data_IF_352118552359
#
_entry.id   IF_352118552359
#
_cell.length_a   1.000
_cell.length_b   1.000
_cell.length_c   1.000
_cell.angle_alpha   90.00
_cell.angle_beta   90.00
_cell.angle_gamma   90.00
#
_symmetry.space_group_name_H-M   'P 1'
#
loop_
_entity.id
_entity.type
_entity.pdbx_description
1 polymer ?
#
# COMPACT_ATOMS: atom_id res chain seq x y z
N UNK A 1 6.67 1.62 -7.85
CA UNK A 1 5.50 0.58 -7.61
C UNK A 1 4.09 0.86 -8.44
N UNK A 2 3.45 1.44 -7.99
CA UNK A 2 2.01 2.27 -8.83
C UNK A 2 1.87 1.90 -10.13
N UNK A 3 3.43 2.62 -10.78
CA UNK A 3 3.26 2.07 -12.59
C UNK A 3 3.10 0.86 -12.77
N UNK A 4 3.97 -0.22 -12.39
CA UNK A 4 3.76 -1.98 -12.50
C UNK A 4 2.47 -2.46 -12.13
N UNK A 5 2.04 -1.74 -10.93
CA UNK A 5 0.71 -2.48 -10.69
C UNK A 5 -0.36 -2.08 -11.61
N UNK A 6 -0.57 -0.99 -11.69
CA UNK A 6 -1.20 -0.42 -13.27
C UNK A 6 -1.26 -1.04 -14.68
N UNK A 7 0.04 -1.01 -14.70
CA UNK A 7 0.56 -2.42 -15.78
C UNK A 7 0.37 -3.94 -15.92
N UNK A 8 0.19 -4.52 -15.03
CA UNK A 8 0.08 -5.72 -14.01
C UNK A 8 -1.74 -6.09 -13.90
N UNK A 9 -2.45 -4.51 -14.01
CA UNK A 9 -3.63 -4.92 -14.13
C UNK A 9 -4.08 -5.09 -12.41
N UNK A 10 -3.60 -4.85 -11.37
CA UNK A 10 -3.75 -5.34 -10.29
C UNK A 10 -4.83 -4.96 -9.24
N UNK A 11 -5.62 -5.66 -8.96
CA UNK A 11 -6.97 -5.16 -7.96
C UNK A 11 -6.59 -4.25 -6.54
N UNK A 12 -7.17 -3.61 -6.48
CA UNK A 12 -7.29 -2.59 -4.95
C UNK A 12 -6.89 -3.60 -3.89
N UNK A 13 -7.38 -5.16 -3.28
CA UNK A 13 -7.24 -5.93 -2.16
C UNK A 13 -5.51 -6.40 -2.81
N UNK A 14 -5.12 -6.68 -3.78
CA UNK A 14 -4.19 -7.14 -4.33
C UNK A 14 -2.67 -6.18 -4.08
N UNK A 15 -2.96 -4.96 -4.27
CA UNK A 15 -1.74 -4.04 -4.48
C UNK A 15 -1.99 -3.34 -2.62
N UNK A 16 -3.14 -3.43 -1.62
CA UNK A 16 -2.71 -2.95 -0.79
C UNK A 16 -2.29 -4.24 0.35
N UNK A 17 -2.01 -5.63 -0.08
CA UNK A 17 -1.67 -6.59 0.68
C UNK A 17 0.23 -6.89 0.02
N UNK A 18 0.51 -6.16 -0.96
CA UNK A 18 1.69 -6.00 -1.19
C UNK A 18 2.58 -5.77 -0.52
N UNK A 19 3.66 -6.67 -0.54
CA UNK A 19 4.99 -6.56 0.33
C UNK A 19 5.58 -5.22 -0.03
N UNK A 20 5.79 -4.35 1.06
CA UNK A 20 6.84 -3.08 0.96
C UNK A 20 7.50 -3.26 2.17
N UNK A 21 8.87 -3.06 1.76
CA UNK A 21 9.86 -3.03 2.59
C UNK A 21 9.25 -2.09 3.71
N UNK A 22 9.69 -2.18 5.22
CA UNK A 22 9.36 -1.70 6.41
C UNK A 22 11.00 -1.47 7.01
N UNK A 23 11.54 -0.01 7.10
CA UNK A 23 12.72 0.18 8.14
C UNK A 23 12.07 1.30 9.28
N UNK A 24 12.08 0.97 10.59
CA UNK A 24 11.71 2.19 11.47
C UNK A 24 12.01 3.11 11.35
N UNK A 25 13.04 3.49 10.68
CA UNK A 25 13.90 4.75 10.85
C UNK A 25 13.37 6.01 9.29
N UNK A 26 13.18 5.11 8.77
CA UNK A 26 12.47 5.34 7.22
C UNK A 26 11.21 5.33 6.81
N UNK A 27 10.19 4.71 6.88
CA UNK A 27 9.15 4.66 6.86
C UNK A 27 7.82 4.21 8.19
N UNK A 28 6.50 4.34 7.96
CA UNK A 28 6.06 3.42 9.02
C UNK A 28 5.20 2.27 8.58
N UNK A 29 4.80 1.39 9.27
CA UNK A 29 4.72 -0.07 9.07
C UNK A 29 3.87 -0.20 7.99
N UNK A 30 2.81 0.42 7.47
CA UNK A 30 1.91 0.72 6.22
C UNK A 30 3.21 1.72 5.81
N UNK A 31 3.48 1.98 4.57
CA UNK A 31 4.30 2.66 3.28
C UNK A 31 2.84 3.69 2.97
N UNK A 32 3.80 4.47 3.15
CA UNK A 32 2.50 6.34 2.66
C UNK A 32 1.78 5.62 1.59
N UNK A 33 2.71 4.69 0.29
CA UNK A 33 1.77 4.18 -1.24
C UNK A 33 0.28 3.03 -0.68
N UNK A 34 0.45 2.59 0.43
CA UNK A 34 -0.24 1.52 1.08
C UNK A 34 -1.54 2.16 1.64
N UNK A 35 -1.66 3.45 2.42
CA UNK A 35 -2.62 4.01 2.87
C UNK A 35 -3.36 4.32 2.31
N UNK A 36 -3.30 5.08 1.75
CA UNK A 36 -4.00 5.31 -0.05
C UNK A 36 -5.04 4.72 -0.26
N UNK A 37 -4.35 3.02 -0.70
CA UNK A 37 -5.17 2.18 -0.96
C UNK A 37 -6.16 0.98 0.04
N UNK A 38 -5.39 1.40 0.72
CA UNK A 38 -6.38 0.66 2.67
C UNK A 38 -7.60 2.04 2.60
N UNK A 39 -6.90 2.94 2.31
CA UNK A 39 -8.49 3.49 2.69
C UNK A 39 -9.89 3.71 1.52
N UNK A 40 -9.21 3.48 0.19
CA UNK A 40 -10.18 2.89 -0.77
C UNK A 40 -10.69 1.87 -0.71
N UNK A 41 -10.45 0.72 0.21
CA UNK A 41 -11.13 -0.24 0.67
C UNK A 41 -11.88 -0.01 2.12
N UNK A 42 -11.86 1.05 2.39
CA UNK A 42 -12.84 1.22 3.66
C UNK A 42 -11.84 1.08 4.93
N UNK A 43 -10.69 1.10 4.73
CA UNK A 43 -9.54 0.26 6.23
C UNK A 43 -8.77 1.59 6.68
N UNK A 44 -9.40 2.05 7.85
CA UNK A 44 -8.45 3.18 8.67
C UNK A 44 -7.23 2.50 9.53
N UNK A 45 -6.29 2.68 8.66
CA UNK A 45 -4.99 2.83 9.34
C UNK A 45 -4.52 3.89 10.46
N UNK A 46 -4.85 4.25 11.44
CA UNK A 46 -4.00 4.80 12.36
C UNK A 46 -2.21 4.78 12.43
N UNK A 47 -2.01 6.11 12.15
CA UNK A 47 -0.17 5.81 11.83
C UNK A 47 0.07 6.18 12.65
#
# INVERSE_FOLDING_TARGET
MLALAIQRGLTLPELALTDVFFLPHFNKPFNFVLVPVLRALGLKYKA
#
